data_IF_103314233030
#
_entry.id   IF_103314233030
#
_cell.length_a   1.000
_cell.length_b   1.000
_cell.length_c   1.000
_cell.angle_alpha   90.00
_cell.angle_beta   90.00
_cell.angle_gamma   90.00
#
_symmetry.space_group_name_H-M   'P 1'
#
loop_
_entity.id
_entity.type
_entity.pdbx_description
1 polymer ?
#
# COMPACT_ATOMS: atom_id res chain seq x y z
N UNK A 1 15.34 18.44 -22.22
CA UNK A 1 15.63 17.28 -21.70
C UNK A 1 14.04 17.49 -20.77
N UNK A 2 12.80 16.30 -20.98
CA UNK A 2 11.88 16.55 -20.31
C UNK A 2 12.13 16.37 -18.38
N UNK A 3 11.94 16.49 -17.24
CA UNK A 3 12.55 16.36 -16.34
C UNK A 3 11.76 15.15 -16.27
N UNK A 4 12.35 13.99 -15.53
CA UNK A 4 11.94 13.49 -14.75
C UNK A 4 10.86 13.35 -13.82
N UNK A 5 9.42 12.99 -13.65
CA UNK A 5 8.73 13.21 -13.02
C UNK A 5 8.98 12.68 -11.36
N UNK A 6 8.95 13.27 -9.86
CA UNK A 6 8.72 12.55 -8.29
C UNK A 6 7.99 11.04 -8.77
N UNK A 7 9.12 10.35 -8.24
CA UNK A 7 8.20 8.83 -7.80
C UNK A 7 7.62 9.11 -6.52
N UNK A 8 6.58 8.64 -6.30
CA UNK A 8 6.56 9.22 -4.71
C UNK A 8 5.72 7.53 -4.54
N UNK A 9 5.75 6.66 -3.13
CA UNK A 9 5.53 5.41 -2.85
C UNK A 9 4.41 5.63 -1.99
N UNK A 10 3.38 5.26 -2.30
CA UNK A 10 2.69 4.74 -1.09
C UNK A 10 2.33 3.39 -0.50
N UNK A 11 2.12 3.42 0.63
CA UNK A 11 2.07 2.67 1.78
C UNK A 11 0.75 2.08 2.34
N UNK A 12 -0.16 1.21 2.51
CA UNK A 12 -1.28 1.05 2.74
C UNK A 12 -1.20 -0.35 3.68
N UNK A 13 -2.14 -0.49 5.10
CA UNK A 13 -2.29 -1.19 5.81
C UNK A 13 -3.44 -1.49 6.36
N UNK A 14 -4.61 -2.26 6.73
CA UNK A 14 -5.61 -2.75 7.91
C UNK A 14 -5.02 -1.58 8.69
N UNK A 15 -5.56 -1.09 9.62
CA UNK A 15 -5.76 -1.18 10.89
C UNK A 15 -5.76 -1.94 11.89
N UNK A 16 -5.23 -2.35 12.89
CA UNK A 16 -5.50 -3.47 14.11
C UNK A 16 -6.31 -2.94 15.39
N UNK A 17 -7.88 -2.72 14.89
CA UNK A 17 -8.52 -2.20 15.79
C UNK A 17 -9.75 -3.26 16.09
N UNK A 18 -9.97 -3.60 16.87
CA UNK A 18 -11.01 -4.48 17.98
C UNK A 18 -12.36 -4.61 16.41
N UNK A 19 -12.16 -5.83 16.67
CA UNK A 19 -13.35 -6.13 15.38
C UNK A 19 -13.14 -5.98 13.81
N UNK A 20 -12.04 -5.46 13.74
CA UNK A 20 -11.13 -4.95 12.49
C UNK A 20 -9.78 -5.77 12.17
N UNK A 21 -9.92 -7.09 10.93
CA UNK A 21 -9.04 -7.73 10.82
C UNK A 21 -8.29 -7.58 9.29
N UNK A 22 -7.08 -8.15 9.15
CA UNK A 22 -6.79 -7.85 7.64
C UNK A 22 -6.66 -9.17 7.01
N UNK A 23 -7.91 -9.01 6.26
CA UNK A 23 -8.63 -10.34 5.87
C UNK A 23 -7.50 -11.04 4.71
N UNK A 24 -6.81 -10.40 3.69
CA UNK A 24 -5.79 -10.83 3.25
C UNK A 24 -4.76 -11.42 3.82
N UNK A 25 -4.56 -11.28 5.10
CA UNK A 25 -3.11 -11.43 5.74
C UNK A 25 -3.42 -12.87 6.76
N UNK A 26 -4.87 -13.15 7.11
CA UNK A 26 -5.74 -14.01 7.49
C UNK A 26 -5.98 -15.06 6.38
N UNK A 27 -6.15 -14.71 5.38
CA UNK A 27 -6.53 -15.83 4.31
C UNK A 27 -4.93 -16.35 4.12
N UNK A 28 -4.16 -15.76 3.64
CA UNK A 28 -2.78 -16.48 3.75
C UNK A 28 -2.68 -17.28 5.04
N UNK A 29 -2.61 -16.55 5.61
CA UNK A 29 -2.04 -17.86 7.74
C UNK A 29 -3.13 -18.80 7.28
N UNK A 30 -4.18 -19.11 7.21
CA UNK A 30 -5.28 -20.14 6.84
C UNK A 30 -4.58 -21.28 5.81
N UNK A 31 -4.19 -20.55 4.64
CA UNK A 31 -4.02 -21.52 3.31
C UNK A 31 -2.55 -21.95 3.50
N UNK A 32 -1.40 -21.12 4.62
CA UNK A 32 -0.63 -21.73 5.29
C UNK A 32 -0.51 -23.10 5.79
N UNK A 33 -1.37 -23.05 6.92
CA UNK A 33 -1.80 -23.95 7.51
C UNK A 33 -2.46 -24.97 7.12
N UNK A 34 -3.19 -24.98 6.40
CA UNK A 34 -4.28 -25.73 5.42
C UNK A 34 -3.55 -26.90 4.44
N UNK A 35 -3.19 -25.78 3.52
CA UNK A 35 -2.14 -26.87 2.17
C UNK A 35 -0.74 -27.16 2.68
N UNK A 36 -0.12 -26.48 3.78
CA UNK A 36 1.21 -26.95 3.94
C UNK A 36 1.77 -27.22 5.05
N UNK A 37 0.79 -26.75 5.95
CA UNK A 37 1.38 -27.38 7.65
C UNK A 37 2.29 -26.23 8.45
N UNK A 38 2.06 -25.34 7.15
CA UNK A 38 3.24 -23.78 8.32
C UNK A 38 1.76 -23.08 8.87
N UNK A 39 2.55 -23.01 10.51
CA UNK A 39 1.58 -22.53 11.34
C UNK A 39 2.76 -21.35 11.85
N UNK A 40 1.51 -20.15 11.63
CA UNK A 40 2.67 -18.95 11.72
C UNK A 40 1.39 -17.98 12.67
N UNK A 41 1.35 -17.23 13.74
CA UNK A 41 0.80 -16.71 14.73
C UNK A 41 -0.45 -15.62 14.12
N UNK A 42 0.73 -14.69 12.72
CA UNK A 42 0.10 -13.67 12.36
C UNK A 42 0.83 -13.13 10.58
N UNK A 43 -0.17 -12.40 10.31
CA UNK A 43 0.21 -12.35 8.84
C UNK A 43 0.00 -11.10 9.03
N UNK A 44 0.60 -9.97 8.68
CA UNK A 44 -0.03 -8.82 7.78
C UNK A 44 0.43 -8.27 6.83
N UNK A 45 -0.61 -8.01 5.62
CA UNK A 45 -0.56 -7.21 4.55
C UNK A 45 -0.28 -5.47 4.17
N UNK A 46 0.46 -5.47 3.52
CA UNK A 46 1.03 -4.11 3.20
C UNK A 46 0.57 -4.05 1.55
N UNK A 47 -0.03 -3.11 0.80
CA UNK A 47 -0.08 -2.79 -0.21
C UNK A 47 0.65 -1.86 -0.77
N UNK A 48 1.33 -1.87 -1.65
CA UNK A 48 2.30 -0.78 -2.51
C UNK A 48 1.70 -0.09 -3.74
N UNK A 49 1.81 1.34 -3.43
CA UNK A 49 1.72 1.37 -5.07
C UNK A 49 3.00 2.37 -4.86
N UNK A 50 3.56 2.71 -6.75
CA UNK A 50 4.54 3.32 -7.34
C UNK A 50 4.23 4.60 -8.13
N UNK A 51 3.82 6.39 -7.67
CA UNK A 51 2.99 6.91 -8.70
C UNK A 51 3.90 7.88 -8.88
N UNK A 52 4.40 8.26 -9.87
CA UNK A 52 5.10 8.91 -10.60
C UNK A 52 4.34 10.76 -10.88
N UNK A 53 4.30 11.53 -10.65
CA UNK A 53 3.73 12.35 -10.48
C UNK A 53 4.41 13.86 -10.09
N UNK A 54 4.44 14.90 -10.72
CA UNK A 54 4.90 16.31 -9.96
C UNK A 54 3.94 16.37 -9.03
N UNK A 55 4.23 16.75 -8.02
CA UNK A 55 3.05 17.05 -6.68
C UNK A 55 3.64 17.26 -5.51
N UNK A 56 3.08 18.61 -5.03
CA UNK A 56 3.25 19.34 -3.64
C UNK A 56 2.64 18.62 -2.73
N UNK A 57 3.23 18.89 -1.21
CA UNK A 57 2.87 18.28 0.10
C UNK A 57 1.63 17.80 0.66
N UNK A 58 0.59 19.23 -0.13
CA UNK A 58 -0.80 19.09 0.01
C UNK A 58 -1.37 18.36 -1.07
N UNK A 59 -0.94 18.06 -2.50
CA UNK A 59 -1.88 16.99 -3.01
C UNK A 59 -1.78 15.12 -2.81
N UNK A 60 0.44 15.22 -1.99
CA UNK A 60 0.55 13.95 -1.71
C UNK A 60 -0.04 13.96 -0.75
N UNK A 61 -0.47 14.36 -0.09
CA UNK A 61 -1.57 14.09 1.64
C UNK A 61 -2.72 13.87 0.89
N UNK A 62 -3.52 14.26 -0.13
CA UNK A 62 -4.83 14.19 -0.43
C UNK A 62 -4.87 13.31 -1.52
N UNK A 63 -3.72 13.04 -2.15
CA UNK A 63 -3.69 11.72 -2.76
C UNK A 63 -3.61 10.49 -1.70
N UNK A 64 -3.28 10.66 -1.12
CA UNK A 64 -3.13 8.98 0.17
C UNK A 64 -4.93 8.78 1.07
N UNK A 65 -4.85 10.04 1.26
CA UNK A 65 -6.62 10.12 2.03
C UNK A 65 -8.01 9.78 1.39
N UNK A 66 -7.37 10.30 0.03
CA UNK A 66 -8.77 10.69 -1.04
C UNK A 66 -8.48 9.66 -2.06
N UNK A 67 -7.75 9.02 -2.43
CA UNK A 67 -7.73 8.02 -3.42
C UNK A 67 -7.07 6.80 -2.75
N UNK A 68 -6.32 6.25 -2.26
CA UNK A 68 -5.15 5.02 -1.85
C UNK A 68 -5.71 4.85 -0.35
N UNK A 69 -6.19 5.20 0.74
CA UNK A 69 -6.18 4.65 1.25
C UNK A 69 -7.49 5.10 2.47
N UNK A 70 -8.54 4.21 2.70
CA UNK A 70 -9.31 4.60 3.74
C UNK A 70 -9.13 4.84 5.24
N UNK A 71 -9.22 5.98 5.49
CA UNK A 71 -8.62 6.67 6.72
C UNK A 71 -9.36 6.02 8.12
N UNK A 72 -10.47 5.39 7.85
CA UNK A 72 -11.59 4.99 8.93
C UNK A 72 -10.53 3.76 9.32
N UNK A 73 -10.26 2.69 7.94
CA UNK A 73 -10.49 1.31 8.53
C UNK A 73 -8.61 1.26 8.25
N UNK A 74 -8.00 1.89 7.31
CA UNK A 74 -6.56 1.92 6.64
C UNK A 74 -5.76 2.80 7.41
N UNK A 75 -4.19 2.23 7.70
CA UNK A 75 -3.72 3.47 7.87
C UNK A 75 -2.59 3.50 6.61
N UNK A 76 -2.23 4.88 6.18
CA UNK A 76 -1.86 5.21 4.35
C UNK A 76 -0.37 5.94 4.88
N UNK A 77 0.67 5.58 4.13
CA UNK A 77 1.88 6.69 4.29
C UNK A 77 2.55 6.97 2.78
N UNK A 78 3.19 7.98 2.54
CA UNK A 78 4.06 8.69 1.24
C UNK A 78 5.15 8.65 1.57
N UNK A 79 6.05 8.42 0.77
CA UNK A 79 7.61 8.26 1.32
C UNK A 79 7.92 7.68 2.82
N UNK A 80 7.77 6.58 3.24
CA UNK A 80 7.81 6.19 4.27
C UNK A 80 7.26 4.75 4.37
N UNK A 81 8.15 4.08 5.67
CA UNK A 81 7.92 2.31 5.48
C UNK A 81 7.09 2.25 6.28
N UNK A 82 5.58 1.39 6.02
CA UNK A 82 4.78 1.16 7.32
C UNK A 82 5.69 0.17 8.22
N UNK A 83 6.65 -0.66 7.99
CA UNK A 83 7.48 -1.58 8.65
C UNK A 83 7.96 -1.14 9.62
N UNK A 84 8.32 0.29 8.99
CA UNK A 84 9.74 1.27 10.55
C UNK A 84 8.42 1.97 11.40
N UNK A 85 7.36 1.65 11.49
CA UNK A 85 6.38 2.86 12.09
C UNK A 85 6.05 1.92 13.13
N UNK A 86 6.65 1.86 14.24
CA UNK A 86 6.38 1.13 15.18
C UNK A 86 5.06 1.18 16.75
N UNK A 87 4.20 2.75 15.99
CA UNK A 87 2.74 2.40 16.66
C UNK A 87 1.87 1.26 15.41
N UNK A 88 2.39 1.26 14.17
CA UNK A 88 1.59 0.00 13.26
C UNK A 88 2.13 -1.18 13.36
N UNK A 89 3.16 -1.23 13.41
CA UNK A 89 4.02 -2.41 13.72
C UNK A 89 4.98 -2.73 14.87
N UNK A 90 4.38 -2.92 15.81
CA UNK A 90 4.94 -2.68 17.61
C UNK A 90 5.94 -4.16 17.64
N UNK A 91 6.12 -5.24 16.86
CA UNK A 91 6.69 -6.20 16.78
C UNK A 91 7.10 -6.43 15.49
N UNK A 92 8.74 -6.41 15.84
CA UNK A 92 9.34 -6.53 14.29
C UNK A 92 8.84 -8.30 13.68
N UNK A 93 8.15 -8.04 12.37
CA UNK A 93 8.07 -9.70 11.86
C UNK A 93 9.15 -10.46 11.92
N UNK A 94 9.12 -11.81 12.00
CA UNK A 94 10.15 -12.46 11.99
C UNK A 94 10.59 -12.95 10.12
N UNK A 95 10.01 -12.78 9.33
CA UNK A 95 9.74 -12.93 8.29
C UNK A 95 9.13 -11.60 7.38
N UNK A 96 9.96 -10.85 6.33
CA UNK A 96 9.07 -10.18 5.31
C UNK A 96 9.19 -10.36 3.87
N UNK A 97 7.87 -10.50 3.13
CA UNK A 97 7.93 -11.01 1.47
C UNK A 97 7.77 -9.73 1.13
N UNK A 98 8.54 -9.36 0.04
CA UNK A 98 8.04 -8.18 -0.97
C UNK A 98 7.36 -8.53 -2.56
N UNK A 99 5.66 -8.40 -3.18
CA UNK A 99 5.99 -9.07 -3.75
C UNK A 99 5.43 -8.26 -4.85
N UNK A 100 6.09 -8.06 -6.13
CA UNK A 100 6.14 -7.15 -7.11
C UNK A 100 5.74 -7.56 -8.56
N UNK A 101 5.01 -7.30 -9.67
CA UNK A 101 4.81 -7.37 -10.84
C UNK A 101 6.21 -7.79 -11.63
N UNK A 102 6.15 -8.85 -12.68
CA UNK A 102 6.96 -8.43 -13.96
C UNK A 102 6.91 -7.33 -14.37
N UNK A 103 8.52 -6.75 -15.00
CA UNK A 103 8.04 -6.13 -16.57
C UNK A 103 7.17 -6.58 -17.65
N UNK A 104 6.10 -5.63 -18.17
CA UNK A 104 5.36 -6.01 -19.02
C UNK A 104 3.67 -6.60 -18.34
N UNK A 105 3.73 -6.83 -17.65
CA UNK A 105 2.53 -7.59 -17.03
C UNK A 105 1.20 -6.37 -16.60
N UNK A 106 -0.14 -6.29 -16.87
CA UNK A 106 -1.05 -5.16 -16.55
C UNK A 106 -1.40 -5.32 -15.01
N UNK A 107 -1.70 -4.19 -15.10
CA UNK A 107 -0.88 -3.94 -13.42
C UNK A 107 -2.75 -2.99 -13.17
N UNK A 108 -3.98 -3.66 -13.25
CA UNK A 108 -5.06 -3.14 -13.31
C UNK A 108 -5.58 -1.97 -11.82
N UNK A 109 -4.60 -1.97 -10.90
CA UNK A 109 -4.94 -1.50 -9.68
C UNK A 109 -3.84 -0.02 -9.85
N UNK A 110 -2.75 -0.51 -11.07
CA UNK A 110 -2.00 0.84 -11.52
C UNK A 110 -2.79 1.55 -12.15
N UNK A 111 -4.28 1.04 -13.21
CA UNK A 111 -4.58 1.81 -14.34
C UNK A 111 -5.35 2.79 -13.21
N UNK A 112 -6.53 2.32 -12.44
CA UNK A 112 -7.64 2.85 -11.60
C UNK A 112 -6.95 3.89 -10.84
N UNK A 113 -5.85 3.33 -9.89
CA UNK A 113 -4.84 4.15 -9.60
C UNK A 113 -4.59 6.08 -10.20
N UNK A 114 -3.83 5.61 -11.54
CA UNK A 114 -4.40 6.87 -12.49
C UNK A 114 -5.08 7.75 -12.63
N UNK A 115 -6.37 6.57 -13.23
CA UNK A 115 -7.48 7.69 -13.26
C UNK A 115 -8.31 8.26 -12.49
N UNK A 116 -8.13 7.65 -11.33
CA UNK A 116 -8.56 8.52 -9.77
C UNK A 116 -7.52 9.41 -9.89
N UNK A 117 -6.40 9.35 -9.87
CA UNK A 117 -5.42 10.58 -9.28
C UNK A 117 -5.57 11.70 -10.79
N UNK A 118 -5.69 11.66 -12.02
CA UNK A 118 -5.96 12.37 -12.98
C UNK A 118 -7.25 13.08 -12.84
N UNK A 119 -8.29 12.48 -11.89
CA UNK A 119 -9.66 12.85 -11.60
C UNK A 119 -9.81 14.15 -10.54
N UNK A 120 -8.53 13.85 -9.39
CA UNK A 120 -8.06 14.68 -8.26
C UNK A 120 -6.88 15.88 -8.68
N UNK A 121 -6.30 15.23 -9.54
CA UNK A 121 -5.20 16.25 -10.37
C UNK A 121 -5.00 16.46 -11.76
N UNK A 122 -6.11 17.10 -12.13
CA UNK A 122 -6.10 17.03 -13.83
C UNK A 122 -4.89 17.81 -14.31
N UNK A 123 -3.89 18.36 -13.45
CA UNK A 123 -2.68 18.95 -14.04
C UNK A 123 -1.35 18.67 -13.29
N UNK A 124 -1.18 17.66 -12.54
CA UNK A 124 -0.17 16.41 -12.34
C UNK A 124 0.12 15.65 -13.45
N UNK A 125 -0.24 15.76 -14.81
CA UNK A 125 0.57 14.93 -15.50
C UNK A 125 0.67 15.16 -16.87
N UNK A 126 0.69 16.58 -17.10
CA UNK A 126 1.85 17.01 -18.54
C UNK A 126 2.74 16.86 -18.75
#
# INVERSE_FOLDING_TARGET
MASELPLHRVEITPKSLEGLKDTRGDSIRRQLANDYGIIVDEVRSIIGYLVRADLDSNQQRQMVTDLFCDPVIEHGTINNQLLDNEQIFSDKPDVVIQIGFKPGVTDNAAQAGLDGLRTLFPNAGS
#
